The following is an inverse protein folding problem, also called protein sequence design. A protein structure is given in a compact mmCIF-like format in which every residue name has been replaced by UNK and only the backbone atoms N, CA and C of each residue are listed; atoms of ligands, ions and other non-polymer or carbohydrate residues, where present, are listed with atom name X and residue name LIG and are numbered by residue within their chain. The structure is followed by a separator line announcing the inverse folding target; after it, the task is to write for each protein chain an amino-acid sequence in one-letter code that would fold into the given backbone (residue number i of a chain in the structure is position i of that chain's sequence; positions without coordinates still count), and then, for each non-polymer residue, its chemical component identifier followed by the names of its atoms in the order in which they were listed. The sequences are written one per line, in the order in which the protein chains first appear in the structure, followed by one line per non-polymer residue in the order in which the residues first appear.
data_IF_748540750492
#
_entry.id   IF_748540750492
#
_cell.length_a   1.000
_cell.length_b   1.000
_cell.length_c   1.000
_cell.angle_alpha   90.00
_cell.angle_beta   90.00
_cell.angle_gamma   90.00
#
_symmetry.space_group_name_H-M   'P 1'
#
loop_
_entity.id
_entity.type
_entity.pdbx_description
1 polymer ?
#
# COMPACT_ATOMS: atom_id res chain seq x y z
N UNK A 1 -4.03 -23.17 70.58
CA UNK A 1 -4.32 -22.50 69.14
C UNK A 1 -4.40 -21.39 69.79
N UNK A 2 -3.47 -20.61 69.79
CA UNK A 2 -3.48 -18.71 70.62
C UNK A 2 -3.41 -17.95 69.21
N UNK A 3 -5.08 -17.49 69.29
CA UNK A 3 -4.99 -16.21 68.30
C UNK A 3 -4.33 -15.32 69.79
N UNK A 4 -2.86 -15.04 69.99
CA UNK A 4 -2.76 -14.04 70.61
C UNK A 4 -3.07 -12.09 69.86
N UNK A 5 -3.44 -11.53 70.29
CA UNK A 5 -3.59 -10.28 69.39
C UNK A 5 -2.02 -10.01 69.16
N UNK A 6 -2.04 -9.60 67.72
CA UNK A 6 -0.67 -9.17 67.75
C UNK A 6 -0.14 -8.11 67.63
N UNK A 7 0.99 -7.99 68.40
CA UNK A 7 1.35 -6.80 69.12
C UNK A 7 1.31 -5.88 67.79
N UNK A 8 1.38 -4.26 68.29
CA UNK A 8 1.53 -3.08 66.81
C UNK A 8 2.62 -3.38 66.40
N UNK A 9 3.94 -3.82 67.08
CA UNK A 9 4.93 -4.41 65.80
C UNK A 9 4.69 -5.69 64.91
N UNK A 10 4.17 -6.16 65.79
CA UNK A 10 4.26 -7.63 64.93
C UNK A 10 3.35 -7.19 63.17
N UNK A 11 2.26 -6.41 63.73
CA UNK A 11 1.45 -5.77 62.91
C UNK A 11 1.96 -5.05 62.08
N UNK A 12 3.04 -4.05 62.23
CA UNK A 12 3.40 -3.21 61.27
C UNK A 12 4.72 -4.23 60.43
N UNK A 13 5.65 -5.29 61.21
CA UNK A 13 6.32 -6.28 60.47
C UNK A 13 5.49 -6.86 59.50
N UNK A 14 4.35 -7.56 59.91
CA UNK A 14 3.32 -7.84 59.18
C UNK A 14 2.84 -7.17 57.60
N UNK A 15 2.66 -6.26 57.88
CA UNK A 15 2.21 -5.00 56.60
C UNK A 15 3.55 -4.02 55.90
N UNK A 16 4.93 -4.34 56.50
CA UNK A 16 5.89 -3.87 55.71
C UNK A 16 6.20 -5.78 54.82
N UNK A 17 6.21 -6.95 55.52
CA UNK A 17 6.10 -8.11 54.87
C UNK A 17 5.15 -8.40 53.68
N UNK A 18 3.72 -7.92 53.71
CA UNK A 18 3.11 -7.82 52.83
C UNK A 18 3.43 -6.72 51.62
N UNK A 19 4.07 -5.73 51.99
CA UNK A 19 4.33 -4.52 51.14
C UNK A 19 5.41 -4.82 49.93
N UNK A 20 6.25 -5.78 50.86
CA UNK A 20 7.28 -6.13 50.39
C UNK A 20 7.21 -7.33 49.54
N UNK A 21 6.47 -8.04 49.61
CA UNK A 21 6.18 -9.23 48.57
C UNK A 21 5.22 -8.94 47.79
N UNK A 22 4.07 -8.03 48.22
CA UNK A 22 3.39 -7.61 47.00
C UNK A 22 4.51 -6.68 45.90
N UNK A 23 5.26 -5.82 46.42
CA UNK A 23 6.45 -5.08 45.11
C UNK A 23 7.12 -6.74 44.50
N UNK A 24 7.91 -7.22 45.30
CA UNK A 24 8.33 -8.37 44.51
C UNK A 24 7.58 -9.00 43.52
N UNK A 25 6.67 -9.07 43.52
CA UNK A 25 5.32 -9.83 43.25
C UNK A 25 4.89 -8.84 41.76
N UNK A 26 4.94 -7.45 42.06
CA UNK A 26 4.83 -6.68 41.28
C UNK A 26 5.79 -6.74 40.05
N UNK A 27 6.96 -7.16 40.16
CA UNK A 27 8.39 -7.27 39.00
C UNK A 27 8.03 -8.45 38.46
N UNK A 28 7.49 -8.22 37.16
CA UNK A 28 7.54 -9.09 35.64
C UNK A 28 8.66 -9.58 35.74
N UNK A 29 8.46 -11.16 35.40
CA UNK A 29 9.71 -12.22 35.40
C UNK A 29 10.59 -11.87 34.39
N UNK A 30 11.61 -12.11 34.24
CA UNK A 30 12.98 -12.00 33.62
C UNK A 30 12.38 -13.31 32.42
N UNK A 31 12.20 -14.01 32.50
CA UNK A 31 12.41 -14.71 31.37
C UNK A 31 10.80 -14.31 30.36
N UNK A 32 9.75 -13.46 30.97
CA UNK A 32 8.73 -12.44 30.06
C UNK A 32 9.53 -12.09 29.86
N UNK A 33 10.11 -11.00 29.74
CA UNK A 33 10.93 -9.59 29.59
C UNK A 33 12.10 -10.22 28.38
N UNK A 34 12.56 -11.24 28.80
CA UNK A 34 12.90 -12.38 27.00
C UNK A 34 12.33 -12.90 25.91
N UNK A 35 10.83 -12.66 26.33
CA UNK A 35 10.14 -13.67 25.39
C UNK A 35 9.68 -11.75 24.48
N UNK A 36 9.28 -10.78 25.07
CA UNK A 36 9.43 -9.69 24.41
C UNK A 36 10.12 -9.38 23.60
N UNK A 37 11.26 -9.36 23.67
CA UNK A 37 12.77 -9.25 22.94
C UNK A 37 12.49 -10.26 21.97
N UNK A 38 12.09 -11.47 21.91
CA UNK A 38 12.38 -12.48 20.63
C UNK A 38 11.30 -12.01 19.88
N UNK A 39 9.95 -11.64 20.24
CA UNK A 39 8.80 -11.09 19.48
C UNK A 39 9.26 -9.85 18.95
N UNK A 40 9.88 -8.76 19.49
CA UNK A 40 10.54 -7.84 18.56
C UNK A 40 11.49 -7.79 17.95
N UNK A 41 11.93 -9.07 17.98
CA UNK A 41 13.04 -9.72 16.33
C UNK A 41 11.98 -10.28 15.77
N UNK A 42 10.91 -10.93 15.56
CA UNK A 42 10.10 -11.27 15.08
C UNK A 42 9.64 -10.23 14.08
N UNK A 43 9.03 -9.41 14.93
CA UNK A 43 8.03 -7.84 14.42
C UNK A 43 9.22 -6.97 13.34
N UNK A 44 10.82 -7.13 13.66
CA UNK A 44 11.92 -6.18 12.90
C UNK A 44 12.00 -7.15 11.80
N UNK A 45 12.10 -8.23 11.46
CA UNK A 45 12.11 -9.08 10.04
C UNK A 45 10.81 -8.97 9.69
N UNK A 46 9.70 -9.39 10.23
CA UNK A 46 8.28 -8.75 9.76
C UNK A 46 8.35 -7.16 8.97
N UNK A 47 8.84 -6.50 9.84
CA UNK A 47 8.94 -4.89 9.19
C UNK A 47 9.99 -4.78 8.11
N UNK A 48 11.20 -5.89 8.05
CA UNK A 48 12.19 -5.59 6.75
C UNK A 48 11.65 -6.80 5.67
N UNK A 49 10.61 -7.93 5.77
CA UNK A 49 9.73 -8.37 4.71
C UNK A 49 8.64 -7.28 4.01
N UNK A 50 8.19 -6.92 4.81
CA UNK A 50 7.38 -5.75 4.14
C UNK A 50 8.02 -4.64 3.48
N UNK A 51 8.94 -4.27 4.06
CA UNK A 51 10.20 -3.06 3.19
C UNK A 51 10.49 -3.91 2.14
N UNK A 52 11.19 -5.18 1.91
CA UNK A 52 11.41 -5.71 0.85
C UNK A 52 10.26 -5.59 -0.12
N UNK A 53 9.45 -6.15 0.26
CA UNK A 53 7.77 -6.40 -0.92
C UNK A 53 7.76 -4.84 -1.29
N UNK A 54 7.35 -3.96 -0.65
CA UNK A 54 7.72 -2.54 -0.77
C UNK A 54 8.41 -2.16 -1.84
N UNK A 55 10.02 -2.35 -1.96
CA UNK A 55 10.76 -2.03 -2.80
C UNK A 55 10.75 -2.70 -4.08
N UNK A 56 10.22 -3.89 -3.97
CA UNK A 56 9.80 -4.73 -5.33
C UNK A 56 8.70 -3.76 -5.74
N UNK A 57 7.56 -3.48 -5.29
CA UNK A 57 6.46 -2.78 -6.23
C UNK A 57 6.90 -1.32 -6.62
N UNK A 58 8.20 -0.71 -5.47
CA UNK A 58 8.11 0.24 -6.44
C UNK A 58 9.30 -0.14 -7.33
N UNK A 59 9.79 -0.96 -7.76
CA UNK A 59 10.91 -1.67 -8.49
C UNK A 59 9.56 -1.40 -10.05
N UNK A 60 8.46 -2.08 -9.32
CA UNK A 60 7.84 -2.11 -10.57
C UNK A 60 6.74 -1.08 -11.61
N UNK A 61 6.30 -0.29 -10.35
CA UNK A 61 6.08 1.19 -10.65
C UNK A 61 7.42 1.91 -11.63
N UNK A 62 8.30 1.70 -11.60
CA UNK A 62 9.72 2.43 -12.12
C UNK A 62 9.64 1.46 -13.37
N UNK A 63 9.36 0.56 -13.49
CA UNK A 63 9.63 -0.41 -15.06
C UNK A 63 8.72 0.60 -15.95
N UNK A 64 7.00 0.29 -15.11
CA UNK A 64 5.68 0.80 -15.70
C UNK A 64 5.87 2.28 -16.06
N UNK A 65 6.65 2.96 -15.34
CA UNK A 65 6.52 4.73 -15.54
C UNK A 65 7.98 4.85 -16.70
N UNK A 66 8.27 4.09 -17.33
CA UNK A 66 9.50 3.91 -18.32
C UNK A 66 9.16 3.63 -19.72
N UNK A 67 7.62 2.69 -19.42
CA UNK A 67 7.04 2.06 -20.54
C UNK A 67 5.67 3.32 -21.05
N UNK A 68 5.00 4.38 -20.17
CA UNK A 68 4.13 4.47 -20.00
C UNK A 68 4.15 5.92 -19.43
N UNK A 69 4.69 6.93 -19.13
CA UNK A 69 4.84 8.03 -18.60
C UNK A 69 3.50 8.80 -18.16
N UNK A 70 2.26 9.12 -19.15
CA UNK A 70 1.08 9.86 -18.87
C UNK A 70 0.21 8.52 -18.12
N UNK A 71 0.20 7.46 -18.40
CA UNK A 71 -0.59 6.32 -17.66
C UNK A 71 -0.33 6.34 -16.08
N UNK A 72 1.14 5.87 -16.03
CA UNK A 72 1.68 5.72 -14.46
C UNK A 72 2.29 6.61 -13.88
N UNK A 73 2.02 8.41 -13.78
CA UNK A 73 3.02 9.33 -13.50
C UNK A 73 1.85 9.70 -12.24
N UNK A 74 0.67 9.47 -12.29
CA UNK A 74 -0.35 9.93 -11.05
C UNK A 74 -0.51 9.05 -10.12
N UNK A 75 0.16 7.71 -10.76
CA UNK A 75 -0.07 6.42 -9.33
C UNK A 75 1.36 6.38 -9.11
N UNK A 76 1.88 6.75 -9.65
CA UNK A 76 3.68 6.83 -8.97
C UNK A 76 3.99 8.25 -8.01
N UNK A 77 3.26 9.27 -8.60
CA UNK A 77 3.48 10.28 -7.55
C UNK A 77 2.62 10.01 -6.10
N UNK A 78 1.73 9.35 -6.19
CA UNK A 78 0.55 8.96 -5.00
C UNK A 78 1.71 7.45 -4.21
N UNK A 79 2.32 6.98 -4.69
CA UNK A 79 3.47 5.73 -4.30
C UNK A 79 4.36 6.72 -3.65
N UNK A 80 5.06 6.96 -4.42
CA UNK A 80 6.21 8.10 -3.89
C UNK A 80 6.04 9.16 -2.52
N UNK A 81 4.86 9.34 -2.33
CA UNK A 81 4.58 10.75 -1.50
C UNK A 81 3.96 9.51 -0.05
N UNK A 82 3.43 8.31 -0.53
CA UNK A 82 3.42 7.39 0.43
C UNK A 82 4.83 6.79 1.09
N UNK A 83 5.86 6.78 0.30
CA UNK A 83 6.89 6.45 0.62
C UNK A 83 7.38 7.00 1.58
N UNK A 84 7.74 8.06 1.54
CA UNK A 84 8.39 9.61 2.10
C UNK A 84 7.65 9.57 3.74
N UNK A 85 6.42 9.71 3.28
CA UNK A 85 5.80 9.88 4.58
C UNK A 85 5.97 8.31 5.46
N UNK A 86 5.89 7.37 4.76
CA UNK A 86 6.42 6.35 5.88
C UNK A 86 7.60 6.19 6.71
N UNK A 87 8.70 6.33 5.73
CA UNK A 87 10.08 6.32 5.97
C UNK A 87 10.06 7.44 7.02
N UNK A 88 9.68 8.73 6.97
CA UNK A 88 9.51 9.61 7.97
C UNK A 88 9.04 9.07 8.74
N UNK A 89 7.81 8.61 9.41
CA UNK A 89 7.25 8.20 10.57
C UNK A 89 8.31 6.80 11.09
N UNK A 90 8.80 5.74 10.29
CA UNK A 90 9.23 4.72 11.04
C UNK A 90 10.92 5.64 11.66
N UNK A 91 11.55 6.32 10.74
CA UNK A 91 12.48 6.90 11.27
C UNK A 91 12.19 7.80 12.62
N UNK A 92 11.40 8.27 12.60
CA UNK A 92 10.88 9.24 14.21
C UNK A 92 10.45 8.01 14.67
N UNK A 93 9.75 7.12 15.04
CA UNK A 93 9.81 5.93 15.21
C UNK A 93 10.89 5.32 16.16
N UNK A 94 12.05 4.99 15.42
CA UNK A 94 13.26 4.74 15.54
C UNK A 94 14.17 5.85 16.22
N UNK A 95 13.84 6.95 16.29
CA UNK A 95 14.59 7.82 17.11
C UNK A 95 14.07 7.88 18.39
N UNK A 96 12.67 8.11 18.43
CA UNK A 96 11.88 7.82 19.98
C UNK A 96 12.69 6.30 20.50
N UNK A 97 12.67 4.96 19.69
CA UNK A 97 12.85 3.93 20.57
C UNK A 97 14.20 4.48 20.77
N UNK A 98 15.54 4.52 20.55
CA UNK A 98 16.57 4.74 20.88
C UNK A 98 16.61 6.26 22.22
N UNK A 99 16.06 7.50 21.78
CA UNK A 99 15.96 7.87 23.13
C UNK A 99 15.48 7.43 24.44
N UNK A 100 14.56 6.47 24.68
CA UNK A 100 13.81 5.68 25.46
C UNK A 100 15.17 4.72 26.00
N UNK A 101 15.71 4.17 25.25
CA UNK A 101 16.69 3.29 25.52
C UNK A 101 18.26 3.35 26.17
N UNK A 102 18.42 4.82 25.32
CA UNK A 102 19.80 5.44 26.34
C UNK A 102 19.44 6.31 27.20
N UNK A 103 18.38 6.60 27.73
CA UNK A 103 18.14 7.11 28.84
C UNK A 103 17.85 6.29 29.81
N UNK A 104 17.70 4.71 29.80
CA UNK A 104 16.96 4.04 30.97
C UNK A 104 18.05 3.53 30.72
N UNK A 105 19.65 3.34 30.17
CA UNK A 105 20.54 2.53 30.35
C UNK A 105 21.81 3.35 30.49
N UNK A 106 21.01 4.62 30.76
CA UNK A 106 21.99 5.41 31.80
C UNK A 106 23.27 5.78 30.27
N UNK A 107 23.10 5.23 29.53
CA UNK A 107 24.15 5.51 28.57
C UNK A 107 24.92 7.02 28.07
N UNK A 108 25.52 7.48 27.83
CA UNK A 108 26.58 8.68 27.90
C UNK A 108 27.26 8.41 26.40
N UNK A 109 26.22 9.08 25.13
CA UNK A 109 26.74 9.30 23.93
C UNK A 109 27.97 10.52 24.17
N UNK A 110 29.25 9.08 24.00
CA UNK A 110 30.54 9.88 23.57
C UNK A 110 30.22 10.37 22.24
N UNK A 111 30.48 11.63 21.92
CA UNK A 111 31.58 11.65 20.50
C UNK A 111 32.68 12.30 20.71
N UNK A 112 33.67 11.34 20.12
CA UNK A 112 34.52 11.38 19.65
C UNK A 112 35.03 11.98 18.67
N UNK A 113 35.85 12.77 17.83
CA UNK A 113 35.95 13.31 16.71
C UNK A 113 36.13 12.06 15.11
N UNK A 114 36.04 11.54 15.46
CA UNK A 114 36.21 9.99 14.52
C UNK A 114 35.29 8.96 14.34
N UNK A 115 35.10 9.05 15.59
CA UNK A 115 33.61 7.83 15.42
C UNK A 115 32.03 8.18 16.90
N UNK A 116 31.23 7.76 17.11
CA UNK A 116 30.23 7.41 17.76
C UNK A 116 30.32 6.18 18.60
N UNK A 117 31.16 5.73 19.66
CA UNK A 117 30.79 4.68 20.17
C UNK A 117 29.86 4.47 21.10
N UNK A 118 28.87 3.60 20.80
CA UNK A 118 27.73 3.71 21.97
C UNK A 118 27.83 2.05 22.31
N UNK A 119 27.11 1.55 23.28
CA UNK A 119 27.02 0.09 23.50
C UNK A 119 25.91 -0.62 22.67
N UNK A 120 25.61 0.15 21.84
CA UNK A 120 24.92 -0.19 21.09
C UNK A 120 24.76 0.23 19.24
N UNK A 121 25.71 -0.63 18.80
CA UNK A 121 26.04 -0.50 17.41
C UNK A 121 26.34 0.87 17.01
N UNK A 122 27.21 0.95 15.69
CA UNK A 122 28.11 2.15 15.26
C UNK A 122 26.91 3.28 14.67
N UNK A 123 26.83 4.30 14.99
CA UNK A 123 26.39 5.11 14.41
C UNK A 123 26.52 5.74 12.80
N UNK A 124 25.81 5.65 11.85
CA UNK A 124 25.81 5.94 10.52
C UNK A 124 26.69 7.30 11.14
N UNK A 125 26.76 8.06 9.53
CA UNK A 125 27.57 9.51 9.36
C UNK A 125 26.48 10.47 9.95
N UNK A 126 25.43 10.09 9.96
CA UNK A 126 24.62 10.92 9.62
C UNK A 126 23.51 10.97 11.28
N UNK A 127 24.41 9.98 12.13
CA UNK A 127 23.75 9.54 13.30
C UNK A 127 22.32 9.14 13.87
N UNK A 128 21.92 8.22 12.53
CA UNK A 128 20.85 7.34 12.55
C UNK A 128 21.65 5.80 12.87
N UNK A 129 20.15 5.30 13.76
CA UNK A 129 20.96 4.11 14.41
C UNK A 129 20.86 3.08 13.48
N UNK A 130 21.55 1.73 13.16
CA UNK A 130 21.91 1.32 12.18
C UNK A 130 20.38 0.19 12.56
N UNK A 131 19.89 0.15 13.32
CA UNK A 131 18.19 -0.59 13.11
C UNK A 131 18.63 -1.54 14.29
N UNK A 132 19.59 -1.70 14.73
CA UNK A 132 19.47 -3.41 15.43
C UNK A 132 19.78 -2.46 17.40
N UNK A 133 19.17 -2.56 17.84
CA UNK A 133 18.88 -2.12 19.57
C UNK A 133 19.86 -3.41 20.17
N UNK A 134 21.23 -3.03 20.44
CA UNK A 134 22.06 -3.90 20.99
C UNK A 134 21.19 -4.73 22.22
N UNK A 135 21.97 -5.23 23.45
CA UNK A 135 21.54 -5.46 24.55
C UNK A 135 21.13 -5.00 25.47
N UNK A 136 20.11 -4.42 25.15
CA UNK A 136 19.17 -3.79 26.55
C UNK A 136 19.57 -3.85 27.89
N UNK A 137 20.24 -3.12 28.66
CA UNK A 137 20.04 -3.40 29.96
C UNK A 137 18.62 -3.27 30.68
N UNK A 138 18.20 -2.38 30.92
CA UNK A 138 17.28 -1.95 31.80
C UNK A 138 15.93 -2.05 31.29
N UNK A 139 15.99 -3.85 30.93
CA UNK A 139 14.64 -4.22 30.30
C UNK A 139 13.04 -4.25 30.88
N UNK A 140 13.52 -4.51 31.74
CA UNK A 140 12.47 -4.21 33.44
C UNK A 140 12.34 -2.47 33.73
N UNK A 141 13.18 -1.70 33.22
CA UNK A 141 12.41 -0.02 33.67
C UNK A 141 11.52 -0.09 33.11
N UNK A 142 10.41 0.54 34.00
CA UNK A 142 8.79 1.11 33.87
C UNK A 142 8.58 2.57 34.30
N UNK A 143 9.66 3.67 34.43
CA UNK A 143 9.82 4.98 34.51
C UNK A 143 10.26 5.89 33.22
N UNK A 144 10.94 5.61 32.84
CA UNK A 144 11.92 6.43 31.77
C UNK A 144 10.94 6.17 30.63
N UNK A 145 10.36 5.07 30.19
CA UNK A 145 9.39 4.99 29.03
C UNK A 145 8.56 6.02 29.65
N UNK A 146 7.52 5.99 30.57
CA UNK A 146 6.15 7.09 31.13
C UNK A 146 6.68 8.52 31.02
N UNK A 147 7.91 8.38 31.58
CA UNK A 147 8.73 10.08 31.66
C UNK A 147 8.77 10.76 30.46
N UNK A 148 9.37 9.75 29.53
CA UNK A 148 9.33 10.66 27.81
C UNK A 148 8.22 10.39 26.98
N UNK A 149 7.68 9.26 27.01
CA UNK A 149 6.51 9.02 26.31
C UNK A 149 5.15 10.00 26.93
N UNK A 150 4.78 9.78 28.38
CA UNK A 150 3.25 10.71 29.13
C UNK A 150 4.34 11.66 29.24
N UNK A 151 4.71 12.22 30.51
CA UNK A 151 5.20 13.41 31.44
C UNK A 151 5.52 14.47 29.64
N UNK A 152 6.46 14.11 28.65
CA UNK A 152 6.93 14.85 27.94
C UNK A 152 6.51 15.05 26.57
N UNK A 153 4.99 14.35 26.31
CA UNK A 153 4.43 14.50 26.09
C UNK A 153 4.61 13.54 23.91
N UNK A 154 5.65 12.69 24.24
CA UNK A 154 6.13 12.07 23.09
C UNK A 154 5.32 11.58 22.55
N UNK A 155 4.29 10.60 23.05
CA UNK A 155 3.54 9.63 22.75
C UNK A 155 2.09 10.38 22.03
N UNK A 156 1.89 11.59 22.39
CA UNK A 156 0.66 12.42 22.02
C UNK A 156 1.09 12.87 20.19
N UNK A 157 2.55 13.10 20.28
CA UNK A 157 3.31 13.65 18.77
C UNK A 157 3.50 12.16 17.95
N UNK A 158 3.54 11.30 18.36
CA UNK A 158 3.79 10.12 17.74
C UNK A 158 2.34 9.73 17.25
N UNK A 159 1.36 9.77 17.94
CA UNK A 159 0.11 9.79 17.89
C UNK A 159 -0.55 10.77 16.54
N UNK A 160 -0.22 11.93 16.89
CA UNK A 160 -1.04 12.68 15.96
C UNK A 160 0.06 12.40 14.28
N UNK A 161 1.09 11.92 14.51
CA UNK A 161 2.01 11.61 13.10
C UNK A 161 1.31 10.26 12.69
N UNK A 162 0.53 9.38 13.68
CA UNK A 162 0.20 7.74 12.84
C UNK A 162 -1.23 8.64 12.48
N UNK A 163 -1.69 9.42 12.83
CA UNK A 163 -2.95 9.99 12.82
C UNK A 163 -2.96 10.53 11.30
N UNK A 164 -2.09 12.02 10.74
CA UNK A 164 -1.72 11.85 9.55
C UNK A 164 -1.06 11.18 8.84
N UNK A 165 -0.29 10.13 9.34
CA UNK A 165 0.22 9.25 7.96
C UNK A 165 -1.26 8.20 7.46
N UNK A 166 -2.50 7.99 8.33
CA UNK A 166 -3.50 7.49 7.65
C UNK A 166 -4.19 7.78 7.45
N UNK A 167 -4.72 9.42 7.59
CA UNK A 167 -5.37 10.17 7.05
C UNK A 167 -4.28 10.25 5.59
N UNK A 168 -3.54 11.00 4.87
CA UNK A 168 -2.61 10.73 3.71
C UNK A 168 -3.19 9.55 3.28
N UNK A 169 -2.79 8.26 3.77
CA UNK A 169 -3.11 7.12 2.68
C UNK A 169 -4.72 7.19 2.60
N UNK A 170 -5.33 7.38 2.80
CA UNK A 170 -6.92 6.54 2.85
C UNK A 170 -7.09 8.39 1.67
N UNK A 171 -6.91 9.51 2.08
CA UNK A 171 -6.71 10.48 0.99
C UNK A 171 -6.33 10.20 -0.50
N UNK A 172 -4.86 9.52 -0.42
CA UNK A 172 -4.67 9.15 -1.39
C UNK A 172 -5.17 8.20 -2.30
N UNK A 173 -5.72 7.22 -1.60
CA UNK A 173 -6.73 5.96 -2.33
C UNK A 173 -7.54 6.03 -2.83
N UNK A 174 -8.88 7.88 -1.83
CA UNK A 174 -9.77 8.19 -2.21
C UNK A 174 -11.09 7.57 -2.49
N UNK A 175 -11.90 7.74 -3.56
CA UNK A 175 -13.13 6.70 -3.75
C UNK A 175 -12.91 5.17 -3.34
N UNK A 176 -13.13 4.52 -2.48
CA UNK A 176 -13.46 2.97 -2.28
C UNK A 176 -14.45 2.44 -3.10
N UNK A 177 -15.30 2.96 -4.10
CA UNK A 177 -16.84 2.15 -4.79
C UNK A 177 -15.98 1.73 -5.50
N UNK A 178 -15.00 1.91 -6.26
CA UNK A 178 -14.32 1.68 -7.58
C UNK A 178 -13.24 0.45 -7.25
N UNK A 179 -13.13 0.16 -6.14
CA UNK A 179 -11.96 -0.44 -5.26
C UNK A 179 -11.14 0.16 -4.59
N UNK A 180 -10.51 -0.56 -3.90
CA UNK A 180 -9.22 -0.31 -2.48
C UNK A 180 -9.99 -0.05 -1.11
N UNK A 181 -11.39 -0.65 -0.85
CA UNK A 181 -12.06 -1.09 0.44
C UNK A 181 -10.88 -1.66 1.38
N UNK A 182 -10.69 -2.91 0.53
CA UNK A 182 -9.60 -3.44 1.50
C UNK A 182 -8.27 -3.19 1.90
N UNK A 183 -7.85 -1.98 1.09
CA UNK A 183 -6.65 -1.36 1.23
C UNK A 183 -6.75 -0.62 2.80
N UNK A 184 -8.03 0.27 2.90
CA UNK A 184 -8.49 1.28 3.73
C UNK A 184 -8.84 0.51 4.82
N UNK A 185 -9.65 -0.56 4.70
CA UNK A 185 -9.94 -1.54 5.91
C UNK A 185 -8.53 -2.17 6.94
N UNK A 186 -7.85 -2.24 6.00
CA UNK A 186 -6.25 -2.85 6.24
C UNK A 186 -5.68 -1.56 7.21
N UNK A 187 -5.98 -0.72 6.65
CA UNK A 187 -4.78 0.67 7.18
C UNK A 187 -5.61 0.98 8.15
N UNK A 188 -7.26 1.47 8.35
CA UNK A 188 -7.74 1.51 9.54
C UNK A 188 -7.84 0.79 10.85
N UNK A 189 -7.10 -0.58 10.15
CA UNK A 189 -7.38 -1.95 11.06
C UNK A 189 -5.78 -1.91 12.13
N UNK A 190 -5.01 -1.75 11.02
CA UNK A 190 -3.29 -1.46 11.54
C UNK A 190 -3.07 -0.32 12.21
N UNK A 191 -3.19 0.96 11.91
CA UNK A 191 -3.03 2.31 12.19
C UNK A 191 -4.06 2.57 13.16
N UNK A 192 -4.80 1.94 13.72
CA UNK A 192 -5.98 2.35 14.86
C UNK A 192 -5.45 2.76 16.10
N UNK A 193 -5.46 4.23 16.41
CA UNK A 193 -5.03 4.68 17.56
C UNK A 193 -6.47 5.69 18.53
N UNK A 194 -7.58 5.28 18.50
CA UNK A 194 -8.75 5.23 19.32
C UNK A 194 -8.45 5.24 21.01
N UNK A 195 -9.11 5.87 21.64
CA UNK A 195 -8.75 5.45 23.04
C UNK A 195 -9.58 4.33 23.08
N UNK A 196 -9.00 3.63 24.01
CA UNK A 196 -9.68 2.15 24.39
C UNK A 196 -11.29 2.32 25.31
N UNK A 197 -11.92 1.10 25.64
CA UNK A 197 -13.05 1.52 25.91
C UNK A 197 -12.41 1.73 27.82
N UNK A 198 -13.43 2.75 28.18
CA UNK A 198 -13.07 2.96 29.77
C UNK A 198 -12.82 1.31 30.76
N UNK A 199 -11.90 1.38 31.45
CA UNK A 199 -11.76 0.28 32.46
C UNK A 199 -11.82 0.63 33.76
N UNK A 200 -13.00 -0.16 34.45
CA UNK A 200 -13.36 0.74 35.86
C UNK A 200 -13.93 1.90 35.81
N UNK A 201 -14.54 2.09 34.97
CA UNK A 201 -15.20 3.48 34.69
C UNK A 201 -14.56 4.23 34.71
N UNK A 202 -13.14 4.32 34.46
CA UNK A 202 -12.25 5.48 33.99
C UNK A 202 -11.79 5.65 32.38
N UNK A 203 -12.06 6.57 32.02
CA UNK A 203 -11.66 7.33 30.84
C UNK A 203 -9.89 7.10 30.15
N UNK A 204 -8.94 6.66 29.82
CA UNK A 204 -8.05 6.75 29.80
C UNK A 204 -7.54 6.77 28.35
N UNK A 205 -6.75 7.42 28.18
CA UNK A 205 -6.22 8.24 26.34
C UNK A 205 -5.80 7.08 26.03
N UNK A 206 -5.54 6.66 24.63
CA UNK A 206 -4.58 5.63 23.96
C UNK A 206 -2.83 5.50 24.59
N UNK A 207 -2.52 6.96 24.72
CA UNK A 207 -1.27 7.34 24.86
C UNK A 207 -0.72 6.90 26.28
N UNK A 208 -1.24 6.91 26.96
CA UNK A 208 -1.58 6.43 28.61
C UNK A 208 -2.14 4.81 28.73
N UNK A 209 -3.05 4.01 28.49
CA UNK A 209 -2.56 2.73 28.05
C UNK A 209 -1.91 2.24 27.44
N UNK A 210 -1.16 2.50 26.60
CA UNK A 210 -0.30 2.05 25.76
C UNK A 210 1.40 2.06 26.23
N UNK A 211 1.53 3.18 27.04
CA UNK A 211 2.67 3.44 27.07
C UNK A 211 3.08 3.58 28.99
N UNK A 212 2.18 3.77 29.85
CA UNK A 212 2.06 4.31 31.08
C UNK A 212 1.96 3.23 31.60
N UNK A 213 3.26 2.86 33.20
CA UNK A 213 3.78 2.12 33.63
C UNK A 213 3.95 0.83 32.89
N UNK A 214 4.47 1.19 31.63
CA UNK A 214 4.91 -0.53 30.77
C UNK A 214 6.59 -0.68 31.02
N UNK A 215 7.25 -1.72 30.99
CA UNK A 215 8.50 -2.18 30.54
C UNK A 215 9.06 -1.93 29.79
N UNK A 216 10.06 -1.11 29.73
CA UNK A 216 10.84 -0.89 28.60
C UNK A 216 11.35 -1.84 27.27
N UNK A 217 11.26 -3.24 27.78
CA UNK A 217 11.26 -4.17 26.77
C UNK A 217 9.95 -4.04 25.79
N UNK A 218 9.15 -3.88 26.95
CA UNK A 218 7.49 -4.31 26.33
C UNK A 218 7.05 -2.74 25.41
N UNK A 219 7.55 -2.15 25.58
CA UNK A 219 7.25 -0.48 25.09
C UNK A 219 7.85 -0.46 23.44
N UNK A 220 9.74 -0.78 23.57
CA UNK A 220 10.20 -1.06 22.16
C UNK A 220 9.37 -1.94 21.43
N UNK A 221 8.95 -3.13 22.24
CA UNK A 221 8.06 -4.38 21.11
C UNK A 221 6.69 -3.28 20.42
N UNK A 222 6.12 -2.58 21.12
CA UNK A 222 4.58 -2.13 20.75
C UNK A 222 5.82 -0.86 19.81
N UNK A 223 6.82 -0.08 20.15
CA UNK A 223 6.93 0.65 18.81
C UNK A 223 7.44 0.25 17.61
N UNK A 224 8.02 -1.04 17.84
CA UNK A 224 8.30 -2.02 16.77
C UNK A 224 7.13 -2.71 16.43
N UNK A 225 6.08 -2.81 16.35
CA UNK A 225 4.97 -2.86 16.22
C UNK A 225 4.24 -1.93 15.25
N UNK A 226 4.29 -1.05 15.91
CA UNK A 226 3.76 0.46 15.12
C UNK A 226 4.53 0.38 13.72
N UNK A 227 5.63 0.47 13.94
CA UNK A 227 6.30 0.36 12.45
C UNK A 227 6.02 -0.79 11.22
N UNK A 228 5.98 -1.89 12.23
CA UNK A 228 5.58 -3.23 11.38
C UNK A 228 4.02 -2.61 10.63
N UNK A 229 3.07 -2.15 10.86
CA UNK A 229 1.97 -2.16 10.46
C UNK A 229 2.12 -0.65 9.76
N UNK A 230 2.90 0.12 9.92
CA UNK A 230 3.10 1.49 8.86
C UNK A 230 3.57 0.54 7.42
N UNK A 231 4.74 0.07 7.91
CA UNK A 231 5.06 -0.76 6.13
C UNK A 231 4.60 -1.44 5.65
N UNK A 232 3.11 -2.37 6.76
CA UNK A 232 1.88 -3.34 5.97
C UNK A 232 1.06 -2.27 5.31
N UNK A 233 0.63 -1.07 6.04
CA UNK A 233 -0.42 -0.14 5.56
C UNK A 233 0.63 1.04 4.24
N UNK A 234 1.83 0.95 4.29
CA UNK A 234 2.56 1.45 3.22
C UNK A 234 2.43 0.05 2.00
N UNK A 235 2.31 -1.29 2.44
CA UNK A 235 2.27 -2.38 1.17
C UNK A 235 1.31 -2.26 0.79
N UNK A 236 -0.58 -2.09 1.16
CA UNK A 236 -1.97 -1.94 1.29
C UNK A 236 -2.01 -0.95 0.04
N UNK A 237 -1.67 0.01 0.64
CA UNK A 237 -1.45 1.41 -0.54
C UNK A 237 -0.79 1.50 -1.57
N UNK A 238 0.28 1.03 -2.21
CA UNK A 238 1.19 0.95 -2.88
C UNK A 238 0.70 0.02 -3.54
N UNK A 239 0.52 -1.27 -3.36
CA UNK A 239 0.00 -2.46 -3.96
C UNK A 239 -1.63 -1.88 -4.60
N UNK A 240 -2.19 -1.30 -3.78
CA UNK A 240 -3.31 -0.83 -4.69
C UNK A 240 -3.29 0.59 -5.93
N UNK A 241 -2.35 1.51 -5.54
CA UNK A 241 -2.03 1.69 -6.66
C UNK A 241 -1.40 1.56 -7.62
N UNK A 242 -0.60 -0.06 -7.25
CA UNK A 242 -0.05 -0.21 -9.04
C UNK A 242 -1.39 -0.97 -9.43
N UNK A 243 -1.96 -1.82 -8.82
CA UNK A 243 -2.66 -2.53 -9.87
C UNK A 243 -4.23 -1.12 -10.30
N UNK A 244 -3.86 -0.27 -9.89
CA UNK A 244 -5.13 0.63 -10.75
C UNK A 244 -4.30 1.02 -12.00
N UNK A 245 -2.88 1.20 -12.16
CA UNK A 245 -2.55 1.12 -13.57
C UNK A 245 -2.80 -0.10 -14.50
N UNK A 246 -3.47 -1.25 -14.30
CA UNK A 246 -3.22 -2.56 -15.47
C UNK A 246 -4.93 -2.31 -15.46
N UNK A 247 -5.81 -2.04 -14.01
CA UNK A 247 -7.49 -1.96 -14.64
C UNK A 247 -7.87 -0.64 -14.92
N UNK A 248 -7.24 0.48 -15.82
CA UNK A 248 -6.81 1.55 -16.60
C UNK A 248 -7.02 0.83 -17.94
N UNK A 249 -6.40 -0.56 -18.36
CA UNK A 249 -6.16 -0.48 -19.26
C UNK A 249 -6.99 -1.29 -20.27
N UNK A 250 -7.17 -1.03 -21.48
CA UNK A 250 -8.31 -2.26 -22.31
C UNK A 250 -7.26 -3.37 -22.42
N UNK A 251 -7.54 -4.24 -22.30
CA UNK A 251 -7.17 -5.97 -22.29
C UNK A 251 -7.52 -6.21 -23.83
N UNK A 252 -6.40 -7.09 -24.48
CA UNK A 252 -6.82 -7.76 -25.39
C UNK A 252 -6.03 -8.84 -25.43
N UNK A 253 -6.55 -9.59 -26.12
CA UNK A 253 -5.76 -11.61 -26.41
C UNK A 253 -5.84 -12.05 -27.72
N UNK A 254 -6.54 -11.36 -28.80
CA UNK A 254 -6.28 -11.32 -29.59
C UNK A 254 -5.50 -10.36 -30.61
N UNK A 255 -4.36 -10.65 -31.28
CA UNK A 255 -3.75 -9.86 -32.35
C UNK A 255 -3.77 -10.05 -33.94
N UNK A 256 -4.20 -9.27 -34.43
CA UNK A 256 -4.20 -10.34 -35.96
C UNK A 256 -3.99 -8.95 -37.35
N UNK A 257 -2.75 -9.38 -38.08
CA UNK A 257 -2.51 -8.05 -39.11
C UNK A 257 -3.60 -7.80 -40.07
N UNK A 258 -3.91 -6.85 -40.13
CA UNK A 258 -5.41 -6.10 -41.18
C UNK A 258 -4.29 -5.18 -41.90
N UNK A 259 -4.85 -5.20 -43.71
CA UNK A 259 -4.66 -4.97 -44.78
C UNK A 259 -6.14 -3.91 -44.81
N UNK A 260 -5.92 -2.44 -44.65
CA UNK A 260 -7.14 -1.76 -45.43
C UNK A 260 -6.29 -0.95 -46.72
N UNK A 261 -6.74 -2.20 -47.65
CA UNK A 261 -6.70 -1.43 -49.04
C UNK A 261 -7.66 -0.41 -49.53
N UNK A 262 -8.06 0.51 -50.26
CA UNK A 262 -8.64 1.46 -50.42
C UNK A 262 -9.68 0.90 -51.74
N UNK A 263 -8.60 0.15 -52.46
CA UNK A 263 -9.22 -0.61 -53.86
C UNK A 263 -8.75 -2.16 -53.69
N UNK A 264 -9.88 -2.98 -54.15
CA UNK A 264 -9.64 -4.23 -54.48
C UNK A 264 -8.88 -4.63 -55.36
N UNK A 265 -9.17 -3.66 -56.14
CA UNK A 265 -8.44 -4.28 -57.70
C UNK A 265 -7.55 -3.13 -58.18
N UNK A 266 -6.18 -3.67 -59.26
CA UNK A 266 -5.31 -2.70 -59.84
C UNK A 266 -5.45 -3.36 -61.45
N UNK A 267 -5.33 -2.19 -61.98
CA UNK A 267 -4.93 -1.91 -63.30
C UNK A 267 -3.42 -1.84 -63.76
N UNK A 268 -3.01 -2.80 -64.76
CA UNK A 268 -1.65 -2.96 -65.28
C UNK A 268 -0.96 -1.17 -65.14
N UNK A 269 0.29 -1.37 -64.55
CA UNK A 269 0.61 0.08 -64.77
C UNK A 269 0.30 1.27 -63.57
N UNK A 270 -0.70 0.85 -62.70
CA UNK A 270 -1.37 1.36 -61.77
C UNK A 270 -0.60 1.35 -60.31
N UNK A 271 -0.78 2.22 -59.51
CA UNK A 271 0.16 2.18 -58.29
C UNK A 271 -1.12 1.55 -57.11
N UNK A 272 -0.18 0.38 -56.36
CA UNK A 272 -0.96 0.11 -55.16
C UNK A 272 -0.51 0.34 -54.01
N UNK A 273 -1.43 0.91 -53.39
CA UNK A 273 -1.29 1.45 -51.72
C UNK A 273 -2.36 0.97 -50.59
N UNK A 274 -1.85 0.28 -49.42
CA UNK A 274 -2.38 -0.20 -48.60
C UNK A 274 -1.71 0.09 -47.22
N UNK A 275 -2.63 0.53 -46.48
CA UNK A 275 -2.28 0.43 -44.95
C UNK A 275 -2.05 -1.22 -44.34
N UNK A 276 -1.06 -1.33 -43.62
CA UNK A 276 -0.87 -2.24 -43.28
C UNK A 276 -0.66 -1.92 -41.90
N UNK A 277 -1.69 -2.61 -40.67
CA UNK A 277 -1.57 -2.89 -39.14
C UNK A 277 -1.72 -3.70 -38.76
N UNK A 278 -1.36 -4.21 -37.28
CA UNK A 278 -1.89 -4.94 -36.47
C UNK A 278 -3.07 -4.60 -35.43
N UNK A 279 -4.11 -4.88 -35.91
CA UNK A 279 -5.66 -5.04 -34.87
C UNK A 279 -5.62 -5.60 -33.61
N UNK A 280 -5.74 -5.60 -32.35
CA UNK A 280 -5.97 -6.15 -31.39
C UNK A 280 -7.04 -5.70 -30.94
N UNK A 281 -7.51 -7.14 -30.54
CA UNK A 281 -9.33 -7.15 -29.98
C UNK A 281 -9.43 -8.44 -28.71
N UNK A 282 -10.15 -8.41 -28.01
CA UNK A 282 -10.80 -9.10 -27.53
C UNK A 282 -11.83 -9.74 -27.06
N UNK A 283 -11.46 -11.51 -26.88
CA UNK A 283 -12.81 -12.38 -27.68
C UNK A 283 -13.02 -12.29 -26.66
N UNK A 284 -12.87 -11.85 -25.15
CA UNK A 284 -14.20 -12.43 -24.41
C UNK A 284 -15.04 -11.11 -24.30
N UNK A 285 -15.00 -9.88 -24.61
CA UNK A 285 -15.37 -8.57 -25.10
C UNK A 285 -16.39 -8.61 -25.92
N UNK A 286 -18.05 -9.04 -26.41
CA UNK A 286 -18.70 -8.74 -27.50
C UNK A 286 -19.36 -7.14 -27.65
N UNK A 287 -18.63 -5.96 -28.48
CA UNK A 287 -18.77 -4.90 -28.96
C UNK A 287 -20.28 -4.85 -29.45
N UNK A 288 -21.13 -4.12 -29.08
CA UNK A 288 -22.50 -3.53 -29.58
C UNK A 288 -21.68 -2.74 -31.10
N UNK A 289 -21.97 -3.74 -32.09
CA UNK A 289 -22.25 -3.09 -33.14
C UNK A 289 -23.43 -2.67 -33.96
N UNK A 290 -23.80 -1.02 -34.58
CA UNK A 290 -25.04 -1.05 -35.50
C UNK A 290 -24.45 -0.43 -36.49
N UNK A 291 -24.91 -0.81 -37.34
CA UNK A 291 -24.74 -0.41 -39.34
C UNK A 291 -26.25 0.07 -39.85
N UNK A 292 -26.27 1.17 -39.89
CA UNK A 292 -28.21 1.40 -40.82
C UNK A 292 -28.77 0.90 -39.92
N UNK A 293 -28.58 1.55 -38.30
CA UNK A 293 -29.77 1.18 -37.09
C UNK A 293 -29.94 -0.19 -36.88
N UNK A 294 -29.53 -1.49 -37.34
CA UNK A 294 -29.66 -2.45 -37.06
C UNK A 294 -27.94 -3.30 -36.47
N UNK A 295 -28.36 -3.99 -35.55
CA UNK A 295 -27.20 -4.71 -34.71
C UNK A 295 -26.69 -5.78 -35.54
N UNK A 296 -25.36 -5.77 -36.04
CA UNK A 296 -24.10 -6.80 -36.46
C UNK A 296 -23.66 -7.92 -35.66
N UNK A 297 -23.87 -9.13 -36.24
CA UNK A 297 -23.60 -10.79 -35.85
C UNK A 297 -21.84 -10.32 -35.29
N UNK A 298 -21.71 -10.31 -33.71
CA UNK A 298 -20.83 -10.33 -33.72
C UNK A 298 -19.67 -11.95 -33.32
N UNK A 299 -18.94 -12.23 -34.35
CA UNK A 299 -17.97 -13.02 -34.16
C UNK A 299 -16.20 -12.96 -33.81
N UNK A 300 -15.82 -13.68 -32.73
CA UNK A 300 -14.24 -13.54 -32.59
C UNK A 300 -14.09 -11.71 -32.23
N UNK A 301 -15.20 -11.31 -31.57
CA UNK A 301 -15.12 -9.54 -31.39
C UNK A 301 -15.07 -8.63 -32.58
N UNK A 302 -15.33 -9.02 -33.69
CA UNK A 302 -15.67 -8.29 -35.05
C UNK A 302 -17.36 -8.46 -35.30
N UNK A 303 -17.88 -7.51 -36.08
CA UNK A 303 -18.77 -7.11 -36.27
C UNK A 303 -18.85 -8.10 -38.30
N UNK A 304 -19.53 -8.44 -38.33
CA UNK A 304 -19.99 -9.14 -39.60
C UNK A 304 -20.70 -8.51 -40.58
N UNK A 305 -20.39 -7.63 -41.52
CA UNK A 305 -21.18 -6.44 -42.30
C UNK A 305 -21.36 -7.54 -44.07
N UNK A 306 -22.62 -7.74 -44.03
CA UNK A 306 -22.76 -8.31 -45.80
C UNK A 306 -23.99 -7.46 -46.22
N UNK A 307 -23.79 -7.10 -47.68
CA UNK A 307 -24.75 -6.41 -48.19
C UNK A 307 -24.52 -6.48 -49.68
N UNK A 308 -25.70 -7.37 -50.67
CA UNK A 308 -26.18 -7.40 -51.86
C UNK A 308 -25.27 -6.14 -52.68
N UNK A 309 -24.88 -6.21 -53.97
CA UNK A 309 -25.04 -4.87 -54.79
C UNK A 309 -26.42 -5.22 -55.66
N UNK A 310 -26.94 -4.39 -55.71
CA UNK A 310 -28.41 -4.33 -55.90
C UNK A 310 -28.25 -2.90 -57.04
N UNK A 311 -27.98 -2.23 -57.17
CA UNK A 311 -27.75 -0.96 -58.13
C UNK A 311 -26.19 -0.48 -58.53
N UNK A 312 -26.24 -0.17 -59.33
CA UNK A 312 -24.71 0.42 -59.96
C UNK A 312 -24.59 1.70 -59.23
N UNK A 313 -23.33 2.23 -58.66
CA UNK A 313 -22.95 3.14 -58.37
C UNK A 313 -22.35 3.39 -56.85
N UNK A 314 -22.31 4.62 -56.32
CA UNK A 314 -21.50 4.95 -54.55
C UNK A 314 -22.92 4.61 -53.90
N UNK A 315 -22.30 3.87 -53.17
CA UNK A 315 -23.27 3.44 -51.58
C UNK A 315 -22.55 4.03 -50.39
N UNK A 316 -22.97 4.85 -49.99
CA UNK A 316 -22.26 5.48 -48.24
C UNK A 316 -23.27 4.32 -47.05
N UNK A 317 -22.33 4.19 -46.27
CA UNK A 317 -22.95 3.87 -44.93
C UNK A 317 -22.36 3.89 -43.60
N UNK A 318 -22.46 4.22 -43.06
CA UNK A 318 -22.15 4.21 -41.28
C UNK A 318 -22.66 3.60 -40.80
N UNK A 319 -22.39 3.81 -39.16
CA UNK A 319 -22.28 2.78 -38.19
C UNK A 319 -22.03 3.32 -36.99
N UNK A 320 -22.61 2.47 -36.16
CA UNK A 320 -21.72 3.08 -34.22
C UNK A 320 -21.60 1.73 -33.78
N UNK A 321 -20.11 2.00 -33.07
CA UNK A 321 -19.80 0.54 -32.19
C UNK A 321 -20.19 1.08 -30.81
N UNK A 322 -20.12 0.31 -29.79
CA UNK A 322 -20.77 0.96 -28.85
C UNK A 322 -19.75 -0.24 -27.44
N UNK A 323 -18.68 0.20 -26.80
CA UNK A 323 -17.96 -1.00 -26.26
C UNK A 323 -17.32 -0.39 -24.72
N UNK A 324 -17.38 -1.26 -23.74
CA UNK A 324 -17.07 -0.96 -22.20
C UNK A 324 -16.11 -0.71 -21.76
N UNK A 325 -15.55 0.57 -21.60
CA UNK A 325 -13.88 0.99 -21.61
C UNK A 325 -14.07 0.14 -19.50
N UNK A 326 -12.47 -0.18 -19.79
CA UNK A 326 -11.79 -0.56 -18.37
C UNK A 326 -12.79 -0.13 -17.03
N UNK A 327 -13.05 1.17 -17.02
CA UNK A 327 -13.72 2.17 -16.36
C UNK A 327 -14.79 2.11 -15.75
N UNK A 328 -15.74 0.95 -16.75
CA UNK A 328 -16.92 1.12 -16.64
C UNK A 328 -17.74 1.57 -17.28
N UNK A 329 -17.47 2.80 -17.93
CA UNK A 329 -18.19 3.50 -18.41
C UNK A 329 -18.57 2.94 -20.12
N UNK A 330 -19.49 3.13 -21.02
CA UNK A 330 -20.01 2.55 -22.17
C UNK A 330 -19.69 3.84 -22.96
N UNK A 331 -18.11 3.63 -23.85
CA UNK A 331 -18.11 4.35 -25.04
C UNK A 331 -18.55 4.15 -26.65
N UNK A 332 -18.68 5.27 -27.16
CA UNK A 332 -19.12 5.27 -29.14
C UNK A 332 -18.11 5.78 -29.50
N UNK A 333 -18.25 4.99 -30.91
CA UNK A 333 -17.08 5.18 -31.79
C UNK A 333 -18.08 5.23 -33.12
N UNK A 334 -18.25 6.12 -34.00
CA UNK A 334 -18.54 6.54 -35.14
C UNK A 334 -17.96 6.26 -36.65
N UNK A 335 -18.30 5.32 -37.65
CA UNK A 335 -18.47 4.61 -38.72
C UNK A 335 -19.12 4.88 -39.65
N UNK A 336 -17.66 5.72 -40.56
CA UNK A 336 -18.56 5.94 -41.88
C UNK A 336 -17.44 5.68 -43.07
N UNK A 337 -18.11 4.42 -44.07
CA UNK A 337 -17.43 4.14 -45.14
C UNK A 337 -18.38 4.66 -46.50
N UNK A 338 -17.94 4.10 -47.53
CA UNK A 338 -17.90 4.17 -48.86
C UNK A 338 -17.55 3.28 -49.59
N UNK A 339 -18.53 2.54 -50.20
CA UNK A 339 -18.45 1.44 -51.20
C UNK A 339 -19.39 1.35 -52.53
N UNK A 340 -18.20 1.30 -53.64
CA UNK A 340 -18.77 1.36 -54.70
C UNK A 340 -19.07 0.50 -55.63
N UNK A 341 -20.19 -0.16 -56.19
CA UNK A 341 -20.20 -0.70 -56.93
C UNK A 341 -20.22 -0.53 -58.45
N UNK A 342 -18.99 -1.53 -59.22
CA UNK A 342 -18.87 -1.20 -60.78
C UNK A 342 -19.30 -2.60 -61.53
N UNK A 343 -19.88 -2.67 -62.57
CA UNK A 343 -20.20 -2.88 -63.31
C UNK A 343 -19.11 -3.73 -64.39
N UNK A 344 -18.61 -5.36 -64.24
CA UNK A 344 -17.77 -5.66 -64.89
C UNK A 344 -17.97 -6.35 -65.75
N UNK A 345 -17.92 -5.57 -67.22
CA UNK A 345 -17.86 -6.36 -68.13
C UNK A 345 -16.97 -7.35 -68.86
N UNK A 346 -17.04 -8.42 -68.91
CA UNK A 346 -16.31 -9.21 -69.14
C UNK A 346 -15.95 -9.48 -70.86
N UNK A 347 -15.06 -9.01 -71.74
CA UNK A 347 -14.74 -8.64 -72.96
C UNK A 347 -14.27 -10.18 -73.17
N UNK A 348 -14.94 -11.38 -73.49
CA UNK A 348 -14.53 -12.87 -74.05
C UNK A 348 -14.04 -12.41 -74.91
N UNK A 349 -12.59 -12.48 -75.36
CA UNK A 349 -11.76 -12.29 -76.62
C UNK A 349 -12.20 -13.80 -77.31
N UNK A 350 -12.84 -13.86 -78.35
CA UNK A 350 -12.76 -14.96 -79.47
C UNK A 350 -11.36 -14.72 -80.19
#
# INVERSE_FOLDING_TARGET
MGHGKETPRQKMIGMMYLVLTALLALNVSKDILLTFQTLSDGLNKTAENFSKKNATVYGAFEAAYQENKDKVGKWKFKADSVKVSADSLYSYIELLKNKVVLKADKVVIRITKDTIETPYTKLDEKGIFDGKIGKIQAIDDNNVPGEILILKGEATVLRKKIEAYRALLIERIGDTTKGGKGAVDAILSGLNTSDPPPIEGATINWETHVFDHIPLIAVITIMTKIQTDIRNAESSAVSYFHSQIDAASFKFNKLEAVVKAPKSYLLVGGKYEAEVFLAASDTTVSPEIFVGGKPLKIKDGKGQYSAGGTSVGEKKWGGVIKFKAPAGDVLEKVLIIQLKFLLQVYLLKN
#
